data_IF_977341688863
#
_entry.id   IF_977341688863
#
_cell.length_a   1.000
_cell.length_b   1.000
_cell.length_c   1.000
_cell.angle_alpha   90.00
_cell.angle_beta   90.00
_cell.angle_gamma   90.00
#
_symmetry.space_group_name_H-M   'P 1'
#
loop_
_entity.id
_entity.type
_entity.pdbx_description
1 polymer ?
#
# COMPACT_ATOMS: atom_id res chain seq x y z
N UNK A 1 26.95 -31.04 -48.48
CA UNK A 1 26.13 -30.28 -48.31
C UNK A 1 26.45 -30.66 -46.75
N UNK A 2 26.34 -31.51 -45.77
CA UNK A 2 26.83 -31.46 -44.19
C UNK A 2 28.35 -30.64 -44.16
N UNK A 3 29.30 -31.38 -44.72
CA UNK A 3 30.47 -30.51 -43.98
C UNK A 3 30.39 -29.00 -44.50
N UNK A 4 29.83 -28.37 -45.45
CA UNK A 4 29.72 -26.66 -45.51
C UNK A 4 28.59 -26.25 -44.19
N UNK A 5 27.87 -26.89 -43.92
CA UNK A 5 27.28 -26.56 -42.60
C UNK A 5 27.61 -26.69 -41.23
N UNK A 6 28.84 -27.81 -41.16
CA UNK A 6 29.49 -27.71 -40.53
C UNK A 6 30.80 -26.72 -39.87
N UNK A 7 31.49 -26.27 -41.20
CA UNK A 7 32.34 -25.17 -41.02
C UNK A 7 31.58 -23.77 -40.86
N UNK A 8 30.05 -23.52 -41.02
CA UNK A 8 29.92 -22.55 -41.05
C UNK A 8 28.99 -22.17 -39.16
N UNK A 9 28.69 -23.40 -38.93
CA UNK A 9 28.51 -23.50 -37.44
C UNK A 9 29.90 -23.27 -36.49
N UNK A 10 30.76 -23.90 -36.89
CA UNK A 10 32.06 -23.39 -36.32
C UNK A 10 32.51 -22.04 -36.64
N UNK A 11 32.38 -21.36 -37.49
CA UNK A 11 32.78 -19.91 -37.90
C UNK A 11 31.71 -18.90 -36.98
N UNK A 12 30.56 -19.31 -36.68
CA UNK A 12 29.64 -18.30 -36.30
C UNK A 12 29.67 -18.56 -34.47
N UNK A 13 30.45 -20.22 -34.21
CA UNK A 13 31.14 -20.09 -32.55
C UNK A 13 32.10 -19.43 -32.51
N UNK A 14 32.95 -19.48 -33.15
CA UNK A 14 34.65 -18.46 -32.82
C UNK A 14 34.22 -17.15 -32.93
N UNK A 15 33.40 -16.61 -33.50
CA UNK A 15 32.77 -15.41 -33.79
C UNK A 15 32.11 -14.86 -32.85
N UNK A 16 31.10 -15.59 -31.96
CA UNK A 16 30.59 -15.13 -31.06
C UNK A 16 31.48 -15.49 -29.51
N UNK A 17 32.44 -16.38 -29.88
CA UNK A 17 33.59 -16.41 -28.84
C UNK A 17 34.31 -15.04 -28.27
N UNK A 18 34.78 -14.49 -29.86
CA UNK A 18 35.31 -13.91 -29.93
C UNK A 18 35.24 -12.11 -29.49
N UNK A 19 33.45 -12.27 -29.61
CA UNK A 19 32.52 -11.33 -29.41
C UNK A 19 32.21 -11.19 -28.11
N UNK A 20 32.31 -11.84 -27.34
CA UNK A 20 31.93 -12.09 -26.01
C UNK A 20 33.43 -11.54 -25.39
N UNK A 21 34.53 -12.16 -25.60
CA UNK A 21 35.74 -11.26 -24.87
C UNK A 21 36.16 -10.54 -25.47
N UNK A 22 35.57 -9.62 -26.17
CA UNK A 22 35.49 -8.26 -26.48
C UNK A 22 35.11 -7.82 -24.99
N UNK A 23 36.05 -6.36 -25.00
CA UNK A 23 35.35 -4.83 -23.68
C UNK A 23 35.02 -3.72 -24.37
N UNK A 24 35.68 -4.10 -25.80
CA UNK A 24 34.87 -2.79 -26.44
C UNK A 24 33.45 -2.24 -26.42
N UNK A 25 33.09 -1.46 -26.41
CA UNK A 25 31.52 -0.55 -26.35
C UNK A 25 31.66 0.05 -26.98
N UNK A 26 31.66 -0.28 -28.23
CA UNK A 26 31.64 0.59 -29.56
C UNK A 26 30.29 0.16 -30.38
N UNK A 27 29.71 0.92 -31.35
CA UNK A 27 28.24 0.28 -31.51
C UNK A 27 28.33 -0.58 -33.51
N UNK A 28 29.74 -0.28 -33.18
CA UNK A 28 29.83 -1.62 -33.83
C UNK A 28 30.08 -3.24 -33.71
N UNK A 29 30.65 -3.54 -32.15
CA UNK A 29 30.99 -4.51 -31.51
C UNK A 29 29.10 -4.64 -30.97
N UNK A 30 28.32 -3.69 -30.44
CA UNK A 30 27.19 -3.96 -29.83
C UNK A 30 26.29 -4.93 -30.78
N UNK A 31 26.02 -3.91 -32.18
CA UNK A 31 25.49 -4.48 -33.07
C UNK A 31 25.72 -6.15 -33.43
N UNK A 32 26.80 -6.38 -33.77
CA UNK A 32 27.63 -7.40 -33.53
C UNK A 32 27.45 -8.41 -32.56
N UNK A 33 27.03 -8.02 -31.30
CA UNK A 33 26.55 -8.86 -30.14
C UNK A 33 24.85 -9.28 -30.54
N UNK A 34 24.28 -8.41 -30.59
CA UNK A 34 22.73 -8.37 -31.38
C UNK A 34 22.63 -9.11 -32.28
N UNK A 35 23.19 -9.40 -33.47
CA UNK A 35 23.06 -9.87 -34.34
C UNK A 35 23.57 -11.65 -34.15
N UNK A 36 24.65 -11.85 -33.66
CA UNK A 36 24.79 -13.22 -32.78
C UNK A 36 24.12 -13.79 -31.87
N UNK A 37 22.91 -13.14 -31.21
CA UNK A 37 21.93 -13.72 -29.62
C UNK A 37 22.73 -13.51 -28.70
N UNK A 38 24.06 -13.12 -28.78
CA UNK A 38 24.40 -13.24 -26.87
C UNK A 38 23.65 -12.35 -26.02
N UNK A 39 23.78 -12.68 -25.19
CA UNK A 39 22.97 -12.53 -23.66
C UNK A 39 23.83 -11.36 -23.44
N UNK A 40 22.66 -10.39 -22.72
CA UNK A 40 23.56 -9.44 -22.00
C UNK A 40 24.27 -9.66 -21.03
N UNK A 41 25.36 -9.53 -20.29
CA UNK A 41 26.12 -9.89 -19.10
C UNK A 41 25.94 -8.93 -17.75
N UNK A 42 25.66 -7.92 -17.98
CA UNK A 42 24.87 -7.24 -16.63
C UNK A 42 23.62 -6.68 -16.57
N UNK A 43 22.55 -7.35 -17.19
CA UNK A 43 20.90 -7.29 -17.33
C UNK A 43 20.65 -8.56 -17.37
N UNK A 44 19.98 -9.01 -16.35
CA UNK A 44 19.11 -10.33 -16.75
C UNK A 44 17.64 -10.24 -17.42
N UNK A 45 17.44 -11.08 -18.31
CA UNK A 45 15.77 -10.74 -18.53
C UNK A 45 14.66 -10.95 -17.90
N UNK A 46 14.74 -11.13 -16.68
CA UNK A 46 13.91 -10.75 -15.71
C UNK A 46 14.24 -9.45 -14.62
N UNK A 47 15.82 -8.79 -14.79
CA UNK A 47 15.22 -7.61 -14.21
C UNK A 47 15.52 -6.71 -14.91
N UNK A 48 15.66 -6.67 -16.40
CA UNK A 48 14.79 -5.82 -17.27
C UNK A 48 13.56 -5.95 -17.55
N UNK A 49 12.75 -6.99 -17.52
CA UNK A 49 11.41 -6.76 -17.56
C UNK A 49 10.47 -5.88 -15.92
N UNK A 50 11.42 -6.34 -14.79
CA UNK A 50 11.27 -5.83 -13.83
C UNK A 50 11.21 -4.09 -13.80
N UNK A 51 12.17 -3.76 -14.82
CA UNK A 51 12.39 -2.34 -15.08
C UNK A 51 11.12 -1.46 -15.82
N UNK A 52 11.35 -2.19 -16.87
CA UNK A 52 10.31 -1.92 -17.94
C UNK A 52 9.25 -1.32 -17.53
N UNK A 53 8.58 -1.13 -16.46
CA UNK A 53 7.07 0.10 -15.92
C UNK A 53 7.28 1.06 -16.58
N UNK A 54 8.72 1.65 -15.19
CA UNK A 54 8.98 2.55 -14.60
C UNK A 54 9.82 3.38 -15.89
N UNK A 55 10.66 2.65 -16.95
CA UNK A 55 11.17 3.05 -17.88
C UNK A 55 10.15 3.65 -19.19
N UNK A 56 9.39 2.74 -19.55
CA UNK A 56 7.77 3.63 -20.43
C UNK A 56 7.37 4.47 -19.59
N UNK A 57 7.14 4.39 -18.40
CA UNK A 57 5.92 6.10 -17.79
C UNK A 57 7.23 6.60 -18.06
N UNK A 58 8.54 6.92 -17.23
CA UNK A 58 9.14 7.94 -17.78
C UNK A 58 9.34 8.46 -19.35
N UNK A 59 9.53 7.82 -19.92
CA UNK A 59 9.85 8.17 -21.97
C UNK A 59 7.92 8.86 -22.13
N UNK A 60 6.89 8.09 -21.53
CA UNK A 60 6.11 9.11 -21.98
C UNK A 60 5.87 10.58 -21.75
N UNK A 61 6.39 10.93 -20.04
CA UNK A 61 6.76 11.38 -19.43
C UNK A 61 8.17 12.96 -20.81
N UNK A 62 8.08 12.16 -21.50
CA UNK A 62 9.17 12.93 -22.17
C UNK A 62 10.71 13.19 -21.61
N UNK A 63 11.05 11.98 -20.99
CA UNK A 63 12.42 12.31 -20.17
C UNK A 63 13.26 11.35 -21.04
N UNK A 64 14.67 11.69 -21.33
CA UNK A 64 15.48 10.68 -21.67
C UNK A 64 15.89 9.61 -20.83
N UNK A 65 15.27 8.47 -21.45
CA UNK A 65 14.83 7.18 -20.69
C UNK A 65 16.46 6.78 -20.61
N UNK A 66 16.95 6.76 -21.95
CA UNK A 66 18.42 6.37 -22.37
C UNK A 66 19.47 6.46 -21.56
N UNK A 67 19.63 8.06 -21.39
CA UNK A 67 20.40 8.06 -20.56
C UNK A 67 20.34 8.19 -19.11
N UNK A 68 18.90 7.69 -17.82
CA UNK A 68 18.50 7.29 -16.93
C UNK A 68 18.83 6.15 -16.56
N UNK A 69 18.84 5.32 -17.94
CA UNK A 69 18.85 3.89 -17.89
C UNK A 69 19.50 3.21 -19.18
N UNK A 70 20.96 3.30 -18.97
CA UNK A 70 21.44 2.69 -20.01
C UNK A 70 21.97 1.62 -20.08
N UNK A 71 21.74 0.61 -19.31
CA UNK A 71 21.85 -1.02 -18.60
C UNK A 71 20.65 -1.38 -19.51
N UNK A 72 19.24 -0.84 -19.34
CA UNK A 72 17.91 -1.45 -19.94
C UNK A 72 17.96 -1.15 -21.36
N UNK A 73 18.48 0.02 -21.76
CA UNK A 73 18.55 0.27 -23.11
C UNK A 73 19.52 -0.69 -23.59
N UNK A 74 20.40 -0.95 -23.57
CA UNK A 74 21.31 -1.86 -24.07
C UNK A 74 20.91 -3.14 -24.09
N UNK A 75 20.46 -3.99 -22.97
CA UNK A 75 19.79 -5.06 -23.39
C UNK A 75 18.57 -5.09 -24.18
N UNK A 76 17.47 -3.93 -24.21
CA UNK A 76 16.75 -3.96 -25.26
C UNK A 76 17.36 -3.74 -26.39
N UNK A 77 18.19 -3.41 -26.97
CA UNK A 77 19.39 -3.49 -28.16
C UNK A 77 20.11 -4.98 -28.25
N UNK A 78 19.78 -5.69 -27.44
CA UNK A 78 20.65 -7.18 -27.68
C UNK A 78 19.57 -8.06 -27.76
N UNK A 79 18.00 -8.11 -26.87
CA UNK A 79 17.19 -9.16 -26.52
C UNK A 79 16.29 -8.17 -27.31
N UNK A 80 15.63 -9.27 -28.06
CA UNK A 80 14.57 -8.91 -29.10
C UNK A 80 13.23 -9.17 -28.39
N UNK A 81 13.55 -10.66 -27.44
CA UNK A 81 11.77 -10.89 -26.46
C UNK A 81 11.77 -9.31 -25.71
N UNK A 82 12.53 -8.34 -25.14
CA UNK A 82 12.61 -7.82 -24.43
C UNK A 82 11.88 -6.13 -25.05
N UNK A 83 12.44 -6.28 -26.32
CA UNK A 83 12.34 -5.19 -27.33
C UNK A 83 10.55 -5.14 -27.34
N UNK A 84 10.21 -6.64 -27.88
CA UNK A 84 8.80 -6.78 -28.47
C UNK A 84 7.85 -5.92 -27.30
N UNK A 85 8.59 -6.73 -26.12
CA UNK A 85 7.73 -6.19 -24.44
C UNK A 85 7.21 -4.90 -24.30
N UNK A 86 8.69 -4.21 -24.45
CA UNK A 86 9.02 -2.77 -24.53
C UNK A 86 8.00 -1.97 -25.14
N UNK A 87 7.90 -2.20 -26.38
CA UNK A 87 7.15 -1.86 -27.85
C UNK A 87 5.38 -2.13 -27.15
N UNK A 88 5.19 -3.02 -27.05
CA UNK A 88 3.69 -3.28 -26.50
C UNK A 88 3.32 -2.72 -25.17
N UNK A 89 4.21 -2.23 -24.40
CA UNK A 89 3.81 -1.49 -22.87
C UNK A 89 3.32 -0.15 -23.45
N UNK A 90 4.70 0.39 -24.34
CA UNK A 90 4.82 1.56 -24.66
C UNK A 90 3.95 2.19 -25.89
N UNK A 91 3.33 0.93 -26.62
CA UNK A 91 1.82 1.49 -27.27
C UNK A 91 0.43 1.37 -26.56
N UNK A 92 0.42 0.61 -25.23
CA UNK A 92 -0.39 0.65 -24.53
C UNK A 92 -0.43 2.23 -23.58
N UNK A 93 0.73 2.65 -22.93
CA UNK A 93 0.97 3.50 -22.11
C UNK A 93 0.70 5.06 -23.10
N UNK A 94 1.19 4.99 -24.34
CA UNK A 94 0.41 5.92 -25.72
C UNK A 94 -1.03 6.18 -25.89
N UNK A 95 -1.25 4.42 -25.82
CA UNK A 95 -3.03 4.87 -26.10
C UNK A 95 -3.97 5.32 -24.69
N UNK A 96 -2.99 4.56 -23.61
CA UNK A 96 -3.76 5.17 -22.44
C UNK A 96 -4.05 6.87 -21.99
N UNK A 97 -2.57 7.76 -22.80
CA UNK A 97 -2.23 8.98 -22.13
C UNK A 97 -3.07 9.87 -23.56
N UNK A 98 -3.60 9.29 -24.62
CA UNK A 98 -4.18 9.45 -25.73
C UNK A 98 -5.82 9.41 -25.04
N UNK A 99 -5.98 8.64 -24.43
CA UNK A 99 -7.65 8.31 -23.87
C UNK A 99 -8.07 7.48 -25.02
N UNK A 100 -7.54 6.78 -25.88
CA UNK A 100 -8.02 6.07 -26.54
C UNK A 100 -8.52 4.14 -25.63
N UNK A 101 -7.95 4.14 -24.89
CA UNK A 101 -8.25 2.43 -24.48
C UNK A 101 -9.75 3.45 -23.22
N UNK A 102 -10.36 2.47 -23.83
CA UNK A 102 -11.96 2.41 -22.98
C UNK A 102 -11.65 2.83 -21.77
N UNK A 103 -11.99 3.32 -20.74
CA UNK A 103 -12.13 3.44 -19.54
C UNK A 103 -12.90 1.90 -19.51
N UNK A 104 -12.88 0.66 -18.86
CA UNK A 104 -13.69 -0.04 -19.01
C UNK A 104 -15.30 0.61 -17.60
N UNK A 105 -16.37 0.57 -18.59
CA UNK A 105 -17.45 1.60 -18.17
C UNK A 105 -17.44 0.60 -16.47
N UNK A 106 -17.20 1.67 -15.49
CA UNK A 106 -17.38 1.05 -14.31
C UNK A 106 -17.74 -0.37 -13.76
N UNK A 107 -16.83 -1.75 -14.19
CA UNK A 107 -17.44 -2.95 -13.81
C UNK A 107 -18.27 -2.73 -13.19
N UNK A 108 -19.84 -3.72 -12.93
CA UNK A 108 -21.19 -3.08 -11.61
C UNK A 108 -20.43 -3.91 -10.38
N UNK A 109 -20.46 -2.99 -8.92
CA UNK A 109 -19.44 -3.31 -8.34
C UNK A 109 -20.34 -4.94 -7.69
N UNK A 110 -19.00 -5.58 -7.40
CA UNK A 110 -19.17 -7.07 -7.22
C UNK A 110 -20.31 -6.55 -6.26
N UNK A 111 -21.65 -7.76 -6.14
CA UNK A 111 -22.41 -8.09 -5.48
C UNK A 111 -22.09 -9.09 -4.38
N UNK A 112 -21.57 -7.86 -3.20
CA UNK A 112 -20.65 -8.85 -1.87
C UNK A 112 -22.01 -9.44 -0.93
N UNK A 113 -23.55 -9.51 -0.92
CA UNK A 113 -24.49 -10.05 -0.44
C UNK A 113 -24.16 -11.27 0.31
N UNK A 114 -23.49 -12.40 -0.56
CA UNK A 114 -23.31 -13.82 -0.22
C UNK A 114 -22.42 -13.35 1.14
N UNK A 115 -21.64 -12.62 1.05
CA UNK A 115 -20.83 -12.65 1.93
C UNK A 115 -21.23 -12.29 3.39
N UNK A 116 -21.13 -13.16 5.30
CA UNK A 116 -21.93 -13.36 6.13
C UNK A 116 -21.12 -11.55 6.56
N UNK A 117 -22.65 -10.56 7.07
CA UNK A 117 -22.04 -9.43 7.44
C UNK A 117 -20.80 -9.22 7.99
N UNK A 118 -19.84 -8.74 8.22
CA UNK A 118 -18.62 -8.38 8.99
C UNK A 118 -19.10 -7.69 10.04
N UNK A 119 -18.70 -7.88 11.26
CA UNK A 119 -18.81 -7.16 12.62
C UNK A 119 -18.08 -6.01 12.57
N UNK A 120 -18.46 -4.73 13.05
CA UNK A 120 -18.28 -3.64 13.30
C UNK A 120 -16.34 -3.39 14.02
N UNK A 121 -16.54 -4.51 14.89
CA UNK A 121 -15.26 -4.99 15.59
C UNK A 121 -13.95 -5.97 14.12
N UNK A 122 -14.40 -6.81 13.66
CA UNK A 122 -13.30 -7.00 13.17
C UNK A 122 -12.85 -6.06 11.70
N UNK A 123 -14.25 -5.22 10.80
CA UNK A 123 -13.58 -3.82 10.25
C UNK A 123 -12.61 -2.90 10.60
N UNK A 124 -13.09 -2.57 12.09
CA UNK A 124 -12.30 -1.39 12.84
C UNK A 124 -10.86 -2.43 13.29
N UNK A 125 -10.53 -3.66 13.71
CA UNK A 125 -9.35 -4.30 13.82
C UNK A 125 -8.33 -3.35 13.63
N UNK A 126 -7.97 -3.52 12.06
CA UNK A 126 -6.75 -3.56 11.41
C UNK A 126 -6.60 -1.99 11.21
N UNK A 127 -7.12 -1.08 11.11
CA UNK A 127 -7.48 0.10 11.02
C UNK A 127 -6.95 0.99 12.76
N UNK A 128 -7.55 0.31 13.74
CA UNK A 128 -7.49 0.65 15.11
C UNK A 128 -6.02 0.18 15.23
N UNK A 129 -5.94 -0.84 14.90
CA UNK A 129 -4.02 -1.26 15.19
C UNK A 129 -3.25 -0.15 14.51
N UNK A 130 -3.50 0.14 13.01
CA UNK A 130 -2.46 0.94 12.78
C UNK A 130 -2.32 2.39 13.38
N UNK A 131 -3.47 2.70 13.35
CA UNK A 131 -3.82 3.80 14.09
C UNK A 131 -3.23 4.41 15.63
N UNK A 132 -2.92 2.98 16.44
CA UNK A 132 -2.90 3.21 17.47
C UNK A 132 -1.44 2.59 17.30
N UNK A 133 -0.55 2.19 17.00
CA UNK A 133 0.77 1.63 16.78
C UNK A 133 1.33 2.96 16.07
N UNK A 134 0.67 4.03 15.00
CA UNK A 134 1.45 5.49 14.79
C UNK A 134 1.22 6.05 16.12
N UNK A 135 0.28 6.07 16.74
CA UNK A 135 0.14 6.82 18.18
C UNK A 135 1.61 6.57 19.38
N UNK A 136 1.45 5.31 19.56
CA UNK A 136 2.01 4.61 20.57
C UNK A 136 4.07 4.94 19.43
N UNK A 137 4.08 5.05 18.79
CA UNK A 137 5.52 5.60 17.83
C UNK A 137 5.65 6.72 18.95
N UNK A 138 5.00 7.51 19.42
CA UNK A 138 5.19 9.01 19.94
C UNK A 138 4.96 8.74 21.18
N UNK A 139 3.94 8.17 21.80
CA UNK A 139 3.68 8.56 23.08
C UNK A 139 4.11 7.31 24.07
N UNK A 140 4.46 6.41 23.43
CA UNK A 140 4.83 5.01 24.01
C UNK A 140 5.44 3.98 23.34
N UNK A 141 6.85 4.26 23.05
CA UNK A 141 7.81 3.54 22.06
C UNK A 141 8.32 2.08 22.46
N UNK A 142 8.01 2.05 23.43
CA UNK A 142 8.31 0.67 24.80
C UNK A 142 7.39 -0.42 24.54
N UNK A 143 6.03 0.09 24.50
CA UNK A 143 4.80 -0.60 24.62
C UNK A 143 4.11 -1.26 23.13
N UNK A 144 5.52 -1.01 22.42
CA UNK A 144 4.75 -1.48 20.65
C UNK A 144 4.86 -2.94 20.13
N UNK A 145 6.24 -3.27 21.26
CA UNK A 145 5.55 -5.47 21.57
C UNK A 145 4.62 -5.97 21.74
N UNK A 146 4.15 -5.19 23.09
CA UNK A 146 3.19 -5.94 23.74
C UNK A 146 1.51 -5.73 22.63
N UNK A 147 1.64 -4.40 22.38
CA UNK A 147 0.24 -4.21 20.90
C UNK A 147 0.74 -5.45 20.02
N UNK A 148 1.49 -5.89 19.16
CA UNK A 148 1.37 -6.95 18.25
C UNK A 148 1.23 -8.11 19.28
N UNK A 149 1.53 -8.35 20.34
CA UNK A 149 1.37 -9.70 20.88
C UNK A 149 -0.29 -9.70 21.35
N UNK A 150 -0.75 -8.46 22.07
CA UNK A 150 -2.18 -8.82 23.05
C UNK A 150 -3.21 -7.83 21.81
N UNK A 151 -2.86 -7.18 20.78
CA UNK A 151 -3.71 -6.97 19.98
C UNK A 151 -5.09 -7.75 19.48
N UNK A 152 -4.74 -9.06 19.21
CA UNK A 152 -5.66 -9.74 18.70
C UNK A 152 -6.16 -10.38 19.92
N UNK A 153 -5.87 -10.36 21.28
CA UNK A 153 -6.78 -10.47 22.44
C UNK A 153 -7.67 -9.97 22.74
N UNK A 154 -7.04 -8.05 22.59
CA UNK A 154 -8.32 -7.31 23.02
C UNK A 154 -9.70 -7.76 22.08
N UNK A 155 -9.47 -7.92 21.04
CA UNK A 155 -10.36 -7.59 20.28
C UNK A 155 -11.27 -8.89 19.91
N UNK A 156 -10.61 -10.06 20.44
CA UNK A 156 -11.70 -10.92 20.90
C UNK A 156 -11.81 -10.83 21.52
N UNK A 157 -11.55 -10.51 22.67
CA UNK A 157 -12.12 -10.07 23.84
C UNK A 157 -13.38 -9.14 23.64
N UNK A 158 -13.30 -8.04 23.19
CA UNK A 158 -14.30 -6.93 22.89
C UNK A 158 -15.42 -7.59 22.13
N UNK A 159 -15.36 -8.47 21.05
CA UNK A 159 -15.79 -9.09 20.09
C UNK A 159 -17.07 -10.51 21.12
N UNK A 160 -16.28 -11.19 21.69
CA UNK A 160 -17.22 -11.58 22.93
C UNK A 160 -18.01 -11.35 23.74
N UNK A 161 -18.04 -9.53 24.03
CA UNK A 161 -18.53 -9.45 24.75
C UNK A 161 -19.97 -8.13 24.54
N UNK A 162 -19.60 -7.65 22.86
CA UNK A 162 -20.65 -7.86 22.19
C UNK A 162 -20.57 -6.42 21.61
N UNK A 163 -21.59 -5.80 20.35
CA UNK A 163 -21.33 -4.65 19.65
C UNK A 163 -22.09 -3.60 20.48
N UNK A 164 -22.19 -3.53 21.67
CA UNK A 164 -23.16 -2.46 22.53
C UNK A 164 -22.60 -2.10 23.51
N UNK A 165 -20.91 -2.21 23.96
CA UNK A 165 -20.16 -1.96 24.60
C UNK A 165 -19.71 -0.77 24.08
N UNK A 166 -20.15 0.58 25.10
CA UNK A 166 -19.28 1.78 25.36
C UNK A 166 -17.94 1.24 26.49
N UNK A 167 -16.77 1.06 26.29
CA UNK A 167 -15.74 1.32 26.96
C UNK A 167 -15.68 2.98 27.78
N UNK A 168 -16.60 2.90 28.53
CA UNK A 168 -16.44 3.19 29.70
C UNK A 168 -15.14 3.31 30.84
N UNK A 169 -14.97 4.59 31.54
CA UNK A 169 -13.49 3.71 32.44
C UNK A 169 -13.69 2.47 33.24
N UNK A 170 -15.19 2.56 33.59
CA UNK A 170 -15.34 1.51 35.13
C UNK A 170 -15.38 0.10 33.63
N UNK A 171 -16.24 -0.19 32.58
CA UNK A 171 -16.16 -1.37 31.62
C UNK A 171 -14.70 -1.82 31.04
N UNK A 172 -14.47 -0.79 30.70
CA UNK A 172 -12.53 -0.94 30.55
C UNK A 172 -11.66 -1.49 31.84
N UNK A 173 -12.07 -0.92 32.96
CA UNK A 173 -11.55 -1.35 34.30
C UNK A 173 -11.92 -2.91 34.24
N UNK A 174 -13.15 -3.55 34.26
CA UNK A 174 -13.89 -4.57 34.23
C UNK A 174 -13.15 -5.59 33.16
N UNK A 175 -12.48 -5.33 32.46
CA UNK A 175 -11.95 -6.19 31.35
C UNK A 175 -10.67 -6.51 31.52
N UNK A 176 -10.08 -5.90 32.31
CA UNK A 176 -8.53 -5.55 32.67
C UNK A 176 -8.55 -4.42 31.60
N UNK A 177 -8.65 -3.58 30.97
CA UNK A 177 -8.58 -2.63 29.96
C UNK A 177 -7.89 -1.18 30.73
N UNK A 178 -8.72 -0.58 32.05
CA UNK A 178 -8.88 0.74 32.24
C UNK A 178 -9.31 0.98 33.87
N UNK A 179 -8.16 -0.20 34.57
CA UNK A 179 -7.65 0.02 35.72
C UNK A 179 -6.66 1.11 35.88
N UNK A 180 -6.64 1.90 36.86
CA UNK A 180 -5.45 2.88 37.35
C UNK A 180 -4.07 2.02 36.79
N UNK A 181 -3.35 0.79 36.80
CA UNK A 181 -2.58 -0.11 36.43
C UNK A 181 -2.08 -0.60 35.35
N UNK A 182 -3.19 -0.08 34.16
CA UNK A 182 -3.53 -0.72 33.16
C UNK A 182 -2.11 -0.27 32.07
N UNK A 183 -1.22 -0.47 31.25
CA UNK A 183 -0.42 -0.35 30.76
C UNK A 183 -0.90 1.00 29.83
N UNK A 184 0.33 1.64 29.45
CA UNK A 184 -0.38 3.11 28.76
C UNK A 184 -0.53 2.55 27.04
N UNK A 185 -0.52 1.45 26.71
CA UNK A 185 -0.64 0.64 25.71
C UNK A 185 -1.31 0.44 25.23
N UNK A 186 -2.10 -0.67 26.22
CA UNK A 186 -3.45 -0.87 26.30
C UNK A 186 -4.65 0.23 26.18
N UNK A 187 -4.23 0.71 27.76
CA UNK A 187 -4.97 2.54 27.49
C UNK A 187 -5.27 2.90 26.27
N UNK A 188 -3.85 2.86 25.31
CA UNK A 188 -3.95 3.70 24.49
C UNK A 188 -4.74 3.37 22.99
N UNK A 189 -4.78 1.68 22.83
CA UNK A 189 -5.27 0.85 21.92
C UNK A 189 -7.12 0.96 22.29
N UNK A 190 -7.07 0.56 23.74
CA UNK A 190 -8.60 1.13 23.89
C UNK A 190 -9.08 2.66 23.81
N UNK A 191 -8.62 3.66 23.63
CA UNK A 191 -8.96 4.68 23.63
C UNK A 191 -9.14 4.65 22.25
N UNK A 192 -8.18 4.00 21.13
CA UNK A 192 -7.94 4.60 19.56
C UNK A 192 -9.40 3.54 19.60
N UNK A 193 -9.56 2.51 19.88
CA UNK A 193 -10.68 1.74 19.52
C UNK A 193 -12.67 2.42 19.97
N UNK A 194 -12.45 2.85 20.66
CA UNK A 194 -13.53 4.31 21.68
C UNK A 194 -13.72 5.53 21.10
N UNK A 195 -12.42 6.08 20.43
CA UNK A 195 -12.63 6.76 19.50
C UNK A 195 -13.19 6.56 17.89
N UNK A 196 -12.79 5.78 17.42
CA UNK A 196 -13.04 5.06 15.93
C UNK A 196 -14.56 4.60 16.01
N UNK A 197 -14.91 3.77 17.19
CA UNK A 197 -16.45 3.53 17.46
C UNK A 197 -17.23 4.72 17.64
N UNK A 198 -16.96 5.87 18.34
CA UNK A 198 -17.86 7.47 18.49
C UNK A 198 -17.67 7.88 17.30
N UNK A 199 -16.90 7.71 16.45
CA UNK A 199 -17.20 8.79 15.05
C UNK A 199 -17.62 7.73 13.82
N UNK A 200 -17.98 6.51 14.21
CA UNK A 200 -18.55 6.02 13.20
C UNK A 200 -20.15 5.74 13.56
N UNK A 201 -20.62 5.91 14.82
CA UNK A 201 -21.49 6.09 14.97
C UNK A 201 -22.35 7.22 14.83
N UNK A 202 -21.59 8.21 15.17
CA UNK A 202 -21.90 9.95 15.34
C UNK A 202 -22.32 10.26 13.88
N UNK A 203 -22.12 10.15 12.92
CA UNK A 203 -22.04 10.55 11.66
C UNK A 203 -22.03 9.20 11.05
N UNK A 204 -23.52 9.72 9.87
CA UNK A 204 -23.57 9.03 8.88
C UNK A 204 -22.45 9.00 7.23
N UNK A 205 -22.23 7.67 6.59
CA UNK A 205 -21.57 8.15 5.00
C UNK A 205 -21.70 9.78 4.70
N UNK A 206 -22.50 9.47 4.50
CA UNK A 206 -23.34 11.25 3.62
C UNK A 206 -22.47 12.36 4.77
N UNK A 207 -23.16 12.27 6.54
CA UNK A 207 -22.59 13.40 7.24
C UNK A 207 -20.92 13.57 7.09
N UNK A 208 -19.90 12.62 6.66
CA UNK A 208 -18.91 12.17 7.09
C UNK A 208 -18.21 13.52 5.70
N UNK A 209 -19.03 12.44 4.44
CA UNK A 209 -18.68 13.53 3.56
C UNK A 209 -18.50 14.75 3.42
N UNK A 210 -19.64 15.14 3.40
CA UNK A 210 -19.97 16.23 3.74
C UNK A 210 -19.10 17.53 4.71
N UNK A 211 -18.66 16.55 5.99
CA UNK A 211 -17.64 17.28 7.01
C UNK A 211 -16.53 17.02 6.16
N UNK A 212 -16.04 16.51 5.42
CA UNK A 212 -14.37 16.63 4.65
C UNK A 212 -14.49 17.18 3.74
N UNK A 213 -15.35 17.52 2.59
CA UNK A 213 -15.90 18.67 1.89
C UNK A 213 -15.54 19.80 2.54
N UNK A 214 -16.36 20.28 3.50
CA UNK A 214 -16.35 21.33 4.24
C UNK A 214 -14.70 21.59 5.18
N UNK A 215 -13.63 20.90 5.25
CA UNK A 215 -12.54 20.91 5.72
C UNK A 215 -12.58 20.84 7.34
N UNK A 216 -14.07 20.17 8.41
CA UNK A 216 -14.46 20.44 9.03
C UNK A 216 -14.32 18.92 9.62
N UNK A 217 -14.09 18.25 9.14
CA UNK A 217 -13.99 16.65 9.40
C UNK A 217 -12.35 16.55 10.12
N UNK A 218 -11.35 17.35 10.18
CA UNK A 218 -10.17 16.93 11.08
C UNK A 218 -10.70 17.70 12.33
N UNK A 219 -11.66 19.16 12.71
CA UNK A 219 -11.99 19.41 13.95
C UNK A 219 -12.55 18.43 14.44
N UNK A 220 -13.56 17.77 13.62
CA UNK A 220 -14.53 16.87 14.72
C UNK A 220 -13.70 15.61 15.54
N UNK A 221 -12.80 15.04 14.80
CA UNK A 221 -12.24 14.01 14.87
C UNK A 221 -11.11 14.26 16.12
N UNK A 222 -10.53 15.12 16.02
CA UNK A 222 -9.92 16.26 17.34
C UNK A 222 -10.57 15.98 18.34
N UNK A 223 -11.72 16.21 18.53
CA UNK A 223 -12.44 16.93 19.65
C UNK A 223 -13.26 15.77 20.20
N UNK A 224 -13.11 14.82 19.24
CA UNK A 224 -13.80 13.56 19.88
C UNK A 224 -12.87 12.62 20.39
N UNK A 225 -11.40 12.65 19.72
CA UNK A 225 -10.47 12.05 20.20
C UNK A 225 -9.35 12.53 21.41
N UNK A 226 -10.25 13.99 21.44
CA UNK A 226 -9.66 14.29 22.66
C UNK A 226 -10.45 14.19 24.28
N UNK A 227 -11.35 14.32 24.07
CA UNK A 227 -12.73 13.95 24.72
C UNK A 227 -12.50 11.89 25.31
N UNK A 228 -12.20 11.39 24.43
CA UNK A 228 -11.72 9.58 24.95
C UNK A 228 -10.32 9.71 25.42
N UNK A 229 -9.64 10.56 25.13
CA UNK A 229 -8.12 10.36 25.34
C UNK A 229 -8.11 11.02 27.00
N UNK A 230 -9.05 12.41 27.00
CA UNK A 230 -9.46 13.13 28.58
C UNK A 230 -9.78 12.01 29.48
N UNK A 231 -10.91 10.95 28.69
CA UNK A 231 -11.52 10.33 29.82
C UNK A 231 -10.55 8.94 30.08
N UNK A 232 -10.18 8.44 28.97
CA UNK A 232 -9.81 7.01 29.27
C UNK A 232 -8.03 7.15 29.89
N UNK A 233 -6.70 8.75 29.46
CA UNK A 233 -5.65 8.79 29.59
C UNK A 233 -5.24 9.57 30.72
N UNK A 234 -6.79 10.15 31.33
CA UNK A 234 -6.06 12.29 31.50
C UNK A 234 -5.78 12.89 31.11
N UNK A 235 -5.71 14.48 31.48
CA UNK A 235 -6.00 15.57 30.66
C UNK A 235 -4.72 15.53 29.85
N UNK A 236 -3.66 15.59 29.79
CA UNK A 236 -2.63 15.82 29.59
C UNK A 236 -1.77 15.04 28.59
N UNK A 237 -2.45 13.54 28.83
CA UNK A 237 -2.08 12.42 27.84
C UNK A 237 -3.36 12.58 26.72
N UNK A 238 -4.28 12.63 27.49
CA UNK A 238 -5.59 13.10 26.40
C UNK A 238 -5.43 14.02 25.46
N UNK A 239 -4.80 15.28 25.08
CA UNK A 239 -4.34 16.20 24.41
C UNK A 239 -3.42 15.36 23.45
N UNK A 240 -2.64 15.25 23.69
CA UNK A 240 -1.24 14.45 23.10
C UNK A 240 -2.01 13.22 22.03
N UNK A 241 -3.28 12.22 22.71
CA UNK A 241 -3.27 11.84 22.33
C UNK A 241 -4.10 11.97 20.75
N UNK A 242 -5.05 13.37 20.52
CA UNK A 242 -5.73 13.72 20.25
C UNK A 242 -5.12 13.75 18.88
N UNK A 243 -3.81 14.95 19.00
CA UNK A 243 -3.47 15.23 18.24
C UNK A 243 -3.17 14.00 17.28
N UNK A 244 -2.07 13.13 18.01
CA UNK A 244 -1.22 11.84 17.24
C UNK A 244 -2.76 11.27 16.52
N UNK A 245 -3.94 11.16 16.95
CA UNK A 245 -4.93 10.68 16.44
C UNK A 245 -4.96 11.03 14.97
N UNK A 246 -5.43 12.31 15.20
CA UNK A 246 -5.24 13.54 13.53
C UNK A 246 -4.09 13.00 12.92
N UNK A 247 -3.18 12.80 13.33
CA UNK A 247 -1.72 12.79 12.27
C UNK A 247 -1.84 11.97 11.35
N UNK A 248 -2.35 10.67 11.95
CA UNK A 248 -2.26 9.40 11.50
C UNK A 248 -3.25 8.91 10.60
N UNK A 249 -4.69 10.13 10.84
CA UNK A 249 -5.53 9.90 9.98
C UNK A 249 -5.49 9.84 8.43
N UNK A 250 -4.84 11.06 8.10
CA UNK A 250 -5.47 10.77 6.58
C UNK A 250 -4.29 10.03 5.54
N UNK A 251 -3.84 8.60 6.78
CA UNK A 251 -3.49 8.01 5.55
C UNK A 251 -4.95 6.83 5.16
N UNK A 252 -5.74 6.92 5.96
CA UNK A 252 -7.09 6.21 5.79
C UNK A 252 -8.12 6.85 5.33
N UNK A 253 -8.31 7.21 4.11
CA UNK A 253 -9.72 8.50 3.64
C UNK A 253 -10.89 7.29 3.55
N UNK A 254 -10.83 6.57 3.20
CA UNK A 254 -12.03 5.19 2.43
C UNK A 254 -12.66 4.86 3.84
N UNK A 255 -12.09 4.53 5.42
CA UNK A 255 -11.86 3.69 6.97
C UNK A 255 -13.30 4.04 6.95
N UNK A 256 -13.83 5.63 7.14
CA UNK A 256 -14.99 6.30 7.61
C UNK A 256 -16.45 5.65 6.60
N UNK A 257 -16.23 6.09 6.07
CA UNK A 257 -17.67 5.21 5.09
C UNK A 257 -18.20 4.04 5.43
N UNK A 258 -16.89 3.33 5.33
CA UNK A 258 -17.08 1.90 5.23
C UNK A 258 -17.37 1.45 7.22
N UNK A 259 -16.58 2.09 8.02
CA UNK A 259 -17.29 1.59 9.53
C UNK A 259 -18.66 2.10 9.36
N UNK A 260 -18.87 3.64 9.43
CA UNK A 260 -20.47 3.96 9.28
C UNK A 260 -21.18 3.22 8.84
N UNK A 261 -21.07 2.63 7.34
CA UNK A 261 -22.12 1.68 6.52
C UNK A 261 -22.62 0.75 7.67
N UNK A 262 -21.27 -0.02 8.40
CA UNK A 262 -21.85 -0.87 8.96
C UNK A 262 -22.53 -0.93 10.44
N UNK A 263 -22.50 0.35 10.87
CA UNK A 263 -23.31 0.57 12.42
C UNK A 263 -24.61 1.56 11.86
N UNK A 264 -24.82 1.60 10.55
CA UNK A 264 -25.89 2.27 9.63
C UNK A 264 -26.47 2.05 8.33
N UNK A 265 -26.90 0.67 8.57
CA UNK A 265 -26.98 -0.28 7.27
C UNK A 265 -28.67 0.01 6.48
N UNK A 266 -28.61 1.58 6.43
CA UNK A 266 -30.14 2.34 5.64
C UNK A 266 -29.91 3.54 5.43
N UNK A 267 -28.24 4.08 5.71
CA UNK A 267 -28.61 5.40 5.60
C UNK A 267 -27.31 5.74 4.50
#
# INVERSE_FOLDING_TARGET
>A
MTEQNQSLEEQLAQLKARLAASEATDPVTHLARAVAGIDDPVLSHEACEAHLPTYVDEEVAGLDVAALYPDVKRHLDLCEDCADLYIAMLELAEAEAEGQIPLAEAAPAPDLHFLPPVSFVELAKDSVLTIATGILKSLAPTGLGELDIFGDVFFERIAEVGRDIRLTPQRASALGFGSEGAPLWLRTLAATYETTRRLAESYSPAEIEVQINQAAWTKTVNAVARQVGEEMLGSDQGAAFAQQYQAVLPNQPDLWPLLSKTLHPGA
#
